data_IF_850634446013
#
_entry.id   IF_850634446013
#
_cell.length_a   1.000
_cell.length_b   1.000
_cell.length_c   1.000
_cell.angle_alpha   90.00
_cell.angle_beta   90.00
_cell.angle_gamma   90.00
#
_symmetry.space_group_name_H-M   'P 1'
#
loop_
_entity.id
_entity.type
_entity.pdbx_description
1 polymer ?
#
# COMPACT_ATOMS: atom_id res chain seq x y z
N UNK A 1 -22.02 -6.09 20.04
CA UNK A 1 -22.18 -5.63 19.01
C UNK A 1 -21.46 -4.78 18.34
N UNK A 2 -21.21 -4.67 17.30
CA UNK A 2 -21.22 -3.59 16.92
C UNK A 2 -21.77 -2.82 15.44
N UNK A 3 -22.88 -1.99 15.85
CA UNK A 3 -23.83 -1.27 14.97
C UNK A 3 -22.95 -1.40 13.58
N UNK A 4 -23.93 -2.02 12.58
CA UNK A 4 -23.65 -1.70 11.46
C UNK A 4 -23.77 -0.23 10.59
N UNK A 5 -22.87 0.29 10.92
CA UNK A 5 -23.18 2.08 10.42
C UNK A 5 -23.02 2.05 8.73
N UNK A 6 -22.65 1.30 8.35
CA UNK A 6 -22.53 1.31 6.94
C UNK A 6 -23.79 0.70 5.94
N UNK A 7 -24.73 0.18 6.46
CA UNK A 7 -25.76 -0.65 6.51
C UNK A 7 -26.86 0.53 6.77
N UNK A 8 -26.80 1.00 7.71
CA UNK A 8 -27.77 1.87 8.43
C UNK A 8 -27.39 3.19 7.55
N UNK A 9 -26.32 3.68 7.34
CA UNK A 9 -26.02 4.79 5.90
C UNK A 9 -26.50 4.28 4.52
N UNK A 10 -26.57 3.16 4.43
CA UNK A 10 -27.08 3.18 3.13
C UNK A 10 -28.90 2.73 3.39
N UNK A 11 -29.25 2.83 3.86
CA UNK A 11 -30.78 2.58 4.11
C UNK A 11 -30.95 3.84 4.48
N UNK A 12 -30.63 4.65 5.43
CA UNK A 12 -30.86 6.68 5.48
C UNK A 12 -30.74 7.48 4.30
N UNK A 13 -29.64 6.83 3.12
CA UNK A 13 -29.59 7.51 2.04
C UNK A 13 -30.09 7.37 0.60
N UNK A 14 -30.92 6.08 0.79
CA UNK A 14 -32.47 5.57 0.49
C UNK A 14 -33.64 5.93 0.44
N UNK A 15 -33.87 6.16 1.92
CA UNK A 15 -34.87 7.18 2.41
C UNK A 15 -34.93 8.39 2.10
N UNK A 16 -33.95 9.09 2.19
CA UNK A 16 -33.70 10.31 1.85
C UNK A 16 -33.87 10.42 0.33
N UNK A 17 -33.51 9.95 -0.73
CA UNK A 17 -33.70 9.85 -2.13
C UNK A 17 -35.39 9.75 -2.70
N UNK A 18 -35.86 8.66 -1.70
CA UNK A 18 -37.79 8.89 -1.54
C UNK A 18 -38.45 10.18 -1.10
N UNK A 19 -37.67 10.61 -0.02
CA UNK A 19 -38.29 12.01 0.20
C UNK A 19 -37.93 13.14 -0.68
N UNK A 20 -37.15 13.14 -1.31
CA UNK A 20 -37.10 13.88 -2.26
C UNK A 20 -37.63 13.69 -3.67
N UNK A 21 -37.87 12.53 -4.28
CA UNK A 21 -38.68 11.84 -4.67
C UNK A 21 -40.27 12.61 -4.09
N UNK A 22 -40.74 12.12 -3.38
CA UNK A 22 -41.98 13.02 -3.05
C UNK A 22 -42.05 14.55 -2.82
N UNK A 23 -41.10 15.23 -3.06
CA UNK A 23 -41.01 16.37 -2.74
C UNK A 23 -41.08 17.12 -3.85
N UNK A 24 -40.26 16.57 -4.96
CA UNK A 24 -40.20 16.81 -6.87
C UNK A 24 -42.09 16.64 -7.12
N UNK A 25 -42.17 15.55 -6.37
CA UNK A 25 -43.72 14.85 -7.07
C UNK A 25 -44.79 16.46 -6.56
N UNK A 26 -44.85 16.81 -5.34
CA UNK A 26 -45.55 17.53 -4.58
C UNK A 26 -45.66 18.50 -5.18
N UNK A 27 -44.52 19.73 -5.58
CA UNK A 27 -44.31 20.32 -6.15
C UNK A 27 -44.64 20.64 -6.85
N UNK A 28 -44.44 19.84 -8.11
CA UNK A 28 -44.92 19.22 -9.47
C UNK A 28 -46.55 19.40 -9.50
N UNK A 29 -46.91 19.24 -8.33
CA UNK A 29 -48.53 19.09 -8.44
C UNK A 29 -48.92 20.44 -8.17
N UNK A 30 -48.22 21.23 -6.87
CA UNK A 30 -48.79 22.28 -6.14
C UNK A 30 -48.17 23.62 -7.87
N UNK A 31 -47.65 22.81 -8.52
CA UNK A 31 -47.12 23.87 -9.81
C UNK A 31 -48.71 23.98 -10.77
N UNK A 32 -49.33 22.71 -10.99
CA UNK A 32 -50.10 22.20 -11.85
C UNK A 32 -51.91 22.83 -11.32
N UNK A 33 -51.88 23.14 -10.17
CA UNK A 33 -52.50 23.59 -9.11
C UNK A 33 -52.86 25.00 -9.55
N UNK A 34 -51.65 25.29 -9.50
CA UNK A 34 -51.43 27.05 -9.40
C UNK A 34 -51.75 27.87 -11.35
N UNK A 35 -51.55 27.09 -11.93
CA UNK A 35 -51.88 27.15 -13.44
C UNK A 35 -53.23 27.10 -13.02
N UNK A 36 -53.97 26.02 -13.00
CA UNK A 36 -55.31 26.02 -12.85
C UNK A 36 -55.84 27.15 -12.16
N UNK A 37 -55.44 27.77 -11.41
CA UNK A 37 -56.23 28.69 -10.19
C UNK A 37 -56.29 30.28 -11.30
N UNK A 38 -55.03 30.84 -12.16
CA UNK A 38 -54.70 31.12 -12.59
C UNK A 38 -55.55 31.70 -13.94
N UNK A 39 -56.10 30.23 -15.07
CA UNK A 39 -56.88 29.91 -15.77
C UNK A 39 -58.38 30.27 -15.77
N UNK A 40 -58.42 29.48 -14.42
CA UNK A 40 -59.78 29.96 -13.91
C UNK A 40 -60.47 31.10 -13.67
N UNK A 41 -59.54 31.99 -13.13
CA UNK A 41 -59.73 33.61 -12.88
C UNK A 41 -59.74 34.41 -13.85
N UNK A 42 -58.89 33.41 -15.03
CA UNK A 42 -58.83 34.46 -16.68
C UNK A 42 -60.32 34.14 -16.93
N UNK A 43 -60.90 32.80 -16.88
CA UNK A 43 -62.65 33.35 -17.60
C UNK A 43 -63.61 33.65 -16.44
N UNK A 44 -62.63 33.60 -15.09
CA UNK A 44 -64.01 34.56 -14.36
C UNK A 44 -64.99 33.73 -13.26
N UNK A 45 -64.78 32.12 -13.24
CA UNK A 45 -64.41 31.08 -12.81
C UNK A 45 -64.37 30.96 -11.11
N UNK A 46 -64.68 32.08 -10.00
CA UNK A 46 -64.11 32.06 -9.39
C UNK A 46 -63.82 30.90 -8.22
N UNK A 47 -65.34 30.36 -8.32
CA UNK A 47 -65.43 29.20 -7.34
C UNK A 47 -64.06 28.06 -7.65
N UNK A 48 -64.14 27.60 -8.68
CA UNK A 48 -63.23 26.73 -9.44
C UNK A 48 -61.64 27.11 -9.41
N UNK A 49 -61.30 29.01 -8.86
CA UNK A 49 -60.22 29.42 -8.63
C UNK A 49 -59.79 29.02 -7.35
N UNK A 50 -60.90 29.47 -6.17
CA UNK A 50 -60.51 29.03 -4.78
C UNK A 50 -60.46 27.32 -4.28
N UNK A 51 -61.30 26.81 -5.53
CA UNK A 51 -60.63 25.38 -5.34
C UNK A 51 -59.35 25.22 -5.24
N UNK A 52 -58.66 25.65 -6.81
CA UNK A 52 -57.67 25.06 -7.10
C UNK A 52 -56.41 25.56 -6.28
N UNK A 53 -56.86 27.01 -5.49
CA UNK A 53 -55.63 27.40 -4.40
C UNK A 53 -55.91 27.11 -3.44
N UNK A 54 -56.57 26.27 -3.08
CA UNK A 54 -56.85 25.62 -1.38
C UNK A 54 -55.52 24.17 -1.58
N UNK A 55 -56.28 23.34 -3.05
CA UNK A 55 -55.77 22.68 -3.60
C UNK A 55 -53.68 22.82 -3.20
N UNK A 56 -53.64 23.98 -3.72
CA UNK A 56 -52.10 24.39 -3.85
C UNK A 56 -51.76 24.29 -2.44
N UNK A 57 -52.70 25.16 -1.64
CA UNK A 57 -52.14 25.73 -0.26
C UNK A 57 -51.67 24.25 0.46
N UNK A 58 -53.15 22.81 0.28
CA UNK A 58 -52.59 21.41 0.45
C UNK A 58 -50.87 20.82 0.28
N UNK A 59 -50.63 21.03 -1.09
CA UNK A 59 -49.36 20.50 -1.51
C UNK A 59 -47.94 21.32 -0.73
N UNK A 60 -48.26 22.43 -0.60
CA UNK A 60 -47.74 23.61 0.48
C UNK A 60 -47.16 23.23 1.35
N UNK A 61 -48.38 22.86 2.05
CA UNK A 61 -48.26 22.09 3.30
C UNK A 61 -47.43 20.80 3.59
N UNK A 62 -47.62 19.82 2.40
CA UNK A 62 -46.76 18.51 2.42
C UNK A 62 -45.56 18.65 1.93
N UNK A 63 -45.08 19.77 0.97
CA UNK A 63 -44.31 19.86 0.45
C UNK A 63 -43.39 20.29 1.83
N UNK A 64 -43.84 21.52 2.88
CA UNK A 64 -42.91 21.83 3.79
C UNK A 64 -43.06 20.41 4.88
N UNK A 65 -43.63 19.99 5.11
CA UNK A 65 -43.32 18.56 6.06
C UNK A 65 -42.28 17.58 5.37
N UNK A 66 -41.84 17.84 4.04
CA UNK A 66 -41.59 16.56 3.68
C UNK A 66 -40.15 17.48 3.80
N UNK A 67 -39.88 18.55 3.44
CA UNK A 67 -38.20 19.69 3.50
C UNK A 67 -37.80 19.38 5.33
N UNK A 68 -39.02 19.28 5.57
CA UNK A 68 -38.52 19.22 7.43
C UNK A 68 -37.96 17.58 7.61
N UNK A 69 -38.42 16.44 7.04
CA UNK A 69 -37.77 15.13 7.27
C UNK A 69 -36.82 14.99 6.37
N UNK A 70 -36.61 15.36 4.91
CA UNK A 70 -35.63 15.71 4.22
C UNK A 70 -34.16 16.33 5.39
N UNK A 71 -34.47 17.88 5.56
CA UNK A 71 -33.56 18.12 6.87
C UNK A 71 -33.15 16.82 7.48
N UNK A 72 -33.72 16.53 8.94
CA UNK A 72 -33.54 15.63 9.70
C UNK A 72 -33.08 14.08 8.90
N UNK A 73 -33.35 14.13 7.88
CA UNK A 73 -32.22 12.76 7.60
C UNK A 73 -30.77 13.24 7.12
N UNK A 74 -30.89 14.28 6.45
CA UNK A 74 -29.61 14.96 6.25
C UNK A 74 -28.62 14.98 7.21
N UNK A 75 -29.28 15.60 8.45
CA UNK A 75 -28.36 15.49 9.78
C UNK A 75 -28.38 14.20 10.66
N UNK A 76 -29.22 13.47 10.33
CA UNK A 76 -28.83 12.04 10.35
C UNK A 76 -27.57 11.22 9.82
N UNK A 77 -27.69 11.11 8.37
CA UNK A 77 -26.57 10.92 7.75
C UNK A 77 -25.47 11.63 8.29
N UNK A 78 -25.31 13.02 8.24
CA UNK A 78 -23.96 13.77 8.66
C UNK A 78 -23.29 12.83 9.73
N UNK A 79 -24.47 12.41 10.73
CA UNK A 79 -23.90 12.10 12.12
C UNK A 79 -23.33 10.71 11.94
N UNK A 80 -24.53 9.58 10.82
CA UNK A 80 -23.88 8.39 11.23
C UNK A 80 -22.26 8.89 9.71
N UNK A 81 -22.16 9.40 8.90
CA UNK A 81 -20.64 9.46 8.58
C UNK A 81 -19.77 9.96 9.32
N UNK A 82 -19.88 10.47 10.52
CA UNK A 82 -19.29 11.13 11.32
C UNK A 82 -18.57 10.02 12.30
N UNK A 83 -20.03 9.30 12.91
CA UNK A 83 -19.45 7.81 13.66
C UNK A 83 -18.40 6.79 12.51
N UNK A 84 -18.95 6.63 11.85
CA UNK A 84 -18.06 5.63 10.52
C UNK A 84 -16.44 6.64 10.43
N UNK A 85 -16.52 7.46 10.16
CA UNK A 85 -15.24 8.19 10.70
C UNK A 85 -14.20 8.09 11.75
N UNK A 86 -15.01 8.34 12.80
CA UNK A 86 -14.50 7.86 14.59
C UNK A 86 -14.38 6.25 14.48
N UNK A 87 -15.16 5.75 13.90
CA UNK A 87 -14.83 3.97 14.06
C UNK A 87 -13.99 3.55 13.07
N UNK A 88 -13.44 4.27 11.98
CA UNK A 88 -12.67 4.17 11.34
C UNK A 88 -10.97 4.56 11.77
N UNK A 89 -11.31 5.72 12.59
CA UNK A 89 -9.96 6.30 12.88
C UNK A 89 -9.34 5.24 14.46
N UNK A 90 -10.85 4.60 14.97
CA UNK A 90 -10.08 3.81 15.72
C UNK A 90 -9.54 2.18 15.15
N UNK A 91 -10.13 1.92 14.44
CA UNK A 91 -9.52 1.02 13.48
C UNK A 91 -7.99 1.18 13.00
N UNK A 92 -7.73 2.29 12.19
CA UNK A 92 -6.08 2.79 12.36
C UNK A 92 -5.39 3.27 13.12
N UNK A 93 -5.71 3.11 14.45
CA UNK A 93 -5.06 2.96 15.95
C UNK A 93 -4.66 1.51 16.31
N UNK A 94 -5.71 0.24 16.01
CA UNK A 94 -5.27 -0.50 16.00
C UNK A 94 -4.35 -1.55 15.52
N UNK A 95 -4.09 -1.15 14.24
CA UNK A 95 -2.92 -1.38 13.39
C UNK A 95 -2.14 -0.38 13.25
N UNK A 96 -0.75 -1.15 13.74
CA UNK A 96 0.43 -0.20 13.54
C UNK A 96 0.62 0.07 11.96
N UNK A 97 0.21 1.06 11.50
CA UNK A 97 0.54 1.74 9.80
C UNK A 97 1.98 1.75 10.51
N UNK A 98 3.08 0.83 9.98
CA UNK A 98 4.46 0.91 10.07
C UNK A 98 5.21 2.57 9.39
N UNK A 99 4.37 3.81 9.12
CA UNK A 99 4.67 4.72 8.59
C UNK A 99 6.36 5.29 9.64
N UNK A 100 7.22 5.10 8.93
CA UNK A 100 8.58 5.72 9.01
C UNK A 100 8.89 7.06 8.50
N UNK A 101 8.40 8.04 9.40
CA UNK A 101 8.66 9.21 8.78
C UNK A 101 9.84 9.50 8.49
N UNK A 102 10.74 9.75 7.45
CA UNK A 102 12.02 10.05 6.72
C UNK A 102 12.43 11.62 7.52
N UNK A 103 13.28 12.12 8.35
CA UNK A 103 14.00 13.29 8.91
C UNK A 103 13.41 14.54 8.12
N UNK A 104 13.65 16.21 8.47
CA UNK A 104 12.69 16.90 7.78
C UNK A 104 13.72 17.53 6.74
N UNK A 105 14.85 17.21 6.43
CA UNK A 105 15.97 17.60 5.12
C UNK A 105 16.08 16.59 4.56
N UNK A 106 15.22 16.39 3.01
CA UNK A 106 15.88 15.37 2.50
C UNK A 106 17.20 15.84 1.92
N UNK A 107 17.53 14.01 2.03
CA UNK A 107 18.89 13.83 1.50
C UNK A 107 19.24 14.35 -0.02
N UNK A 108 20.26 14.62 -0.24
CA UNK A 108 20.84 14.88 -2.05
C UNK A 108 20.74 13.37 -2.50
N UNK A 109 20.34 13.50 -3.88
CA UNK A 109 20.41 12.47 -4.62
C UNK A 109 21.40 11.16 -4.78
N UNK A 110 22.74 12.21 -4.82
CA UNK A 110 24.15 11.63 -4.72
C UNK A 110 24.52 10.94 -3.48
N UNK A 111 23.86 11.46 -2.35
CA UNK A 111 24.16 10.48 -0.67
C UNK A 111 23.25 9.37 -0.99
N UNK A 112 21.58 9.60 -1.56
CA UNK A 112 21.00 8.07 -1.79
C UNK A 112 21.62 6.94 -2.67
N UNK A 113 22.18 7.92 -3.74
CA UNK A 113 22.87 7.05 -4.85
C UNK A 113 23.95 6.14 -4.18
N UNK A 114 24.74 7.00 -3.19
CA UNK A 114 25.87 6.34 -2.80
C UNK A 114 25.56 5.19 -1.62
N UNK A 115 24.38 5.31 -1.00
CA UNK A 115 23.85 4.64 -0.25
C UNK A 115 23.54 3.06 -0.76
N UNK A 116 22.82 3.20 -2.22
CA UNK A 116 22.56 2.20 -2.96
C UNK A 116 23.73 1.55 -3.21
N UNK A 117 24.90 2.17 -3.64
CA UNK A 117 26.06 2.08 -4.41
C UNK A 117 26.74 0.81 -3.29
N UNK A 118 26.42 1.31 -2.09
CA UNK A 118 27.49 0.32 -0.63
C UNK A 118 26.10 -0.80 -0.46
N UNK A 119 25.19 -0.70 -1.19
CA UNK A 119 24.60 -2.16 -1.38
C UNK A 119 25.13 -3.61 -2.00
N UNK A 120 25.49 -4.34 -1.24
CA UNK A 120 26.25 -5.59 -1.76
C UNK A 120 25.38 -6.28 -2.75
N UNK A 121 25.85 -6.20 -4.27
CA UNK A 121 25.65 -7.20 -5.06
C UNK A 121 24.60 -6.03 -6.02
N UNK A 122 23.59 -6.65 -6.43
CA UNK A 122 22.05 -5.67 -6.99
C UNK A 122 22.69 -4.91 -8.43
N UNK A 123 23.72 -5.03 -8.65
CA UNK A 123 24.20 -4.19 -10.07
C UNK A 123 23.32 -3.89 -11.10
N UNK A 124 22.24 -5.02 -11.56
CA UNK A 124 21.02 -4.78 -12.63
C UNK A 124 20.39 -3.79 -11.85
N UNK A 125 19.57 -4.13 -10.40
CA UNK A 125 18.79 -2.82 -9.90
C UNK A 125 19.47 -1.48 -9.87
N UNK A 126 20.83 -1.23 -9.38
CA UNK A 126 21.76 -0.24 -9.58
C UNK A 126 21.58 0.60 -10.55
N UNK A 127 21.69 -0.14 -11.67
CA UNK A 127 21.70 0.35 -12.73
C UNK A 127 20.12 0.92 -13.55
N UNK A 128 19.21 -0.20 -12.99
CA UNK A 128 17.75 0.62 -13.34
C UNK A 128 17.40 1.71 -12.48
N UNK A 129 17.81 1.86 -11.00
CA UNK A 129 17.20 2.96 -10.35
C UNK A 129 18.36 4.45 -11.09
N UNK A 130 19.21 4.05 -11.54
CA UNK A 130 19.60 5.43 -12.65
C UNK A 130 19.27 5.60 -13.35
N UNK A 131 18.91 4.60 -13.94
CA UNK A 131 17.84 5.11 -15.55
C UNK A 131 16.47 5.56 -15.18
N UNK A 132 16.10 4.95 -13.77
CA UNK A 132 14.73 6.07 -13.29
C UNK A 132 15.14 7.82 -13.05
N UNK A 133 16.23 7.81 -12.31
CA UNK A 133 16.55 9.20 -12.12
C UNK A 133 17.38 9.50 -13.18
N UNK A 134 18.01 9.13 -14.27
CA UNK A 134 18.33 10.37 -15.66
C UNK A 134 16.92 10.05 -16.42
N UNK A 135 15.46 9.51 -16.25
CA UNK A 135 14.38 10.06 -16.73
C UNK A 135 13.72 10.86 -16.05
N UNK A 136 13.62 10.63 -14.88
CA UNK A 136 13.12 11.91 -14.33
C UNK A 136 13.97 13.34 -14.01
N UNK A 137 15.28 13.50 -14.58
CA UNK A 137 15.88 14.68 -14.85
C UNK A 137 15.73 15.29 -16.24
N UNK A 138 15.60 14.31 -17.13
CA UNK A 138 15.22 14.88 -18.46
C UNK A 138 13.78 15.31 -18.27
N UNK A 139 12.55 14.73 -17.99
CA UNK A 139 11.09 15.25 -17.83
C UNK A 139 11.60 16.72 -17.03
N UNK A 140 12.08 17.04 -15.72
CA UNK A 140 12.51 18.45 -15.14
C UNK A 140 13.06 19.43 -16.13
N UNK A 141 13.87 19.01 -17.17
CA UNK A 141 14.80 19.60 -18.16
C UNK A 141 13.68 19.66 -19.04
N UNK A 142 13.06 19.14 -19.60
CA UNK A 142 11.32 19.69 -20.29
C UNK A 142 10.92 20.05 -19.96
N UNK A 143 10.16 19.95 -18.64
CA UNK A 143 9.47 21.61 -17.92
C UNK A 143 10.41 22.34 -18.17
N UNK A 144 10.94 22.68 -17.36
CA UNK A 144 11.82 23.79 -17.42
C UNK A 144 12.33 24.62 -18.77
N UNK A 145 12.28 23.65 -19.94
CA UNK A 145 12.75 24.43 -21.21
C UNK A 145 10.68 24.87 -21.75
N UNK A 146 10.00 25.01 -20.82
CA UNK A 146 8.70 24.65 -21.73
C UNK A 146 7.86 23.70 -22.42
N UNK A 147 8.42 22.15 -22.56
CA UNK A 147 8.31 21.42 -23.72
C UNK A 147 7.22 20.89 -22.57
N UNK A 148 5.81 19.86 -23.17
CA UNK A 148 5.10 18.79 -22.36
C UNK A 148 6.12 17.56 -22.09
N UNK A 149 5.42 16.83 -21.10
CA UNK A 149 5.99 16.02 -20.74
C UNK A 149 5.34 14.73 -21.14
N UNK A 150 5.34 13.75 -21.73
CA UNK A 150 4.63 11.83 -21.97
C UNK A 150 4.09 11.63 -20.50
N UNK A 151 3.09 11.62 -20.56
CA UNK A 151 2.09 10.77 -19.11
C UNK A 151 2.85 9.16 -19.13
N UNK A 152 3.92 8.85 -18.45
CA UNK A 152 4.27 7.84 -18.16
C UNK A 152 4.07 7.54 -16.24
N UNK A 153 3.58 6.51 -16.44
CA UNK A 153 3.51 5.69 -14.76
C UNK A 153 4.64 5.74 -13.87
N UNK A 154 4.96 5.70 -12.89
CA UNK A 154 5.93 5.70 -11.81
C UNK A 154 5.80 4.25 -11.15
N UNK A 155 4.26 3.81 -11.42
CA UNK A 155 4.34 2.66 -10.59
C UNK A 155 5.17 1.31 -11.06
N UNK A 156 5.40 0.26 -10.28
CA UNK A 156 6.75 -0.98 -10.58
C UNK A 156 6.43 -2.45 -9.92
N UNK A 157 7.15 -2.99 -10.21
CA UNK A 157 6.59 -4.35 -10.30
C UNK A 157 8.28 -4.67 -9.94
N UNK A 158 8.39 -5.51 -8.37
CA UNK A 158 9.82 -5.91 -8.01
C UNK A 158 9.41 -7.51 -7.68
N UNK A 159 10.21 -7.95 -8.85
CA UNK A 159 10.16 -9.85 -8.89
C UNK A 159 11.63 -10.38 -8.07
N UNK A 160 11.57 -11.32 -7.34
CA UNK A 160 12.54 -11.90 -6.80
C UNK A 160 12.48 -13.09 -5.60
N UNK A 161 12.97 -13.33 -5.18
CA UNK A 161 12.93 -14.38 -4.04
C UNK A 161 12.93 -13.52 -2.59
N UNK A 162 12.80 -13.85 -1.42
CA UNK A 162 13.26 -13.57 -0.08
C UNK A 162 14.36 -13.22 0.15
N UNK A 163 14.66 -11.83 1.10
CA UNK A 163 16.06 -11.26 1.17
C UNK A 163 16.56 -10.72 0.34
N UNK A 164 16.32 -10.27 -1.11
CA UNK A 164 17.34 -10.30 -2.05
C UNK A 164 17.02 -8.75 -2.01
N UNK A 165 16.32 -7.58 -1.15
CA UNK A 165 16.59 -6.21 -0.62
C UNK A 165 15.43 -5.56 -1.73
N UNK A 166 14.26 -6.30 -1.63
CA UNK A 166 13.35 -5.02 -2.66
C UNK A 166 12.78 -3.91 -1.98
N UNK A 167 12.48 -4.33 -0.43
CA UNK A 167 12.00 -3.66 0.37
C UNK A 167 13.16 -1.91 0.75
N UNK A 168 14.42 -2.65 1.07
CA UNK A 168 15.80 -1.96 1.00
C UNK A 168 15.62 -0.74 -0.27
N UNK A 169 15.77 -1.38 -1.65
CA UNK A 169 15.44 -0.24 -2.49
C UNK A 169 14.24 0.24 -2.76
N UNK A 170 13.01 -0.41 -2.29
CA UNK A 170 11.62 0.73 -2.73
C UNK A 170 11.93 1.82 -1.52
N UNK A 171 12.41 1.45 -0.13
CA UNK A 171 12.39 3.07 0.46
C UNK A 171 13.52 3.86 -0.22
N UNK A 172 14.56 3.60 -0.56
CA UNK A 172 15.41 4.18 -1.36
C UNK A 172 14.68 5.17 -2.59
N UNK A 173 13.89 4.54 -3.19
CA UNK A 173 13.16 5.08 -4.34
C UNK A 173 12.53 6.41 -3.24
N UNK A 174 11.66 6.21 -2.97
CA UNK A 174 11.01 7.00 -2.07
C UNK A 174 11.68 8.74 -1.72
N UNK A 175 12.79 8.08 -1.41
CA UNK A 175 13.81 9.07 -0.88
C UNK A 175 14.28 9.89 -1.70
N UNK A 176 14.39 9.11 -2.64
CA UNK A 176 15.07 9.77 -4.50
C UNK A 176 14.14 10.66 -5.52
N UNK A 177 12.75 10.05 -5.55
CA UNK A 177 11.22 10.74 -6.05
C UNK A 177 10.98 12.00 -5.12
N UNK A 178 11.19 12.13 -3.82
CA UNK A 178 11.08 13.06 -2.80
C UNK A 178 12.35 14.04 -3.58
N UNK A 179 13.35 14.15 -3.34
CA UNK A 179 14.83 14.95 -3.67
C UNK A 179 14.22 15.24 -5.31
N UNK A 180 13.55 14.36 -5.83
CA UNK A 180 13.83 14.73 -7.25
C UNK A 180 12.28 16.20 -7.33
N UNK A 181 11.41 16.17 -6.27
CA UNK A 181 10.23 16.47 -6.47
C UNK A 181 9.26 15.68 -6.93
N UNK A 182 9.14 14.70 -7.17
CA UNK A 182 7.88 14.15 -8.33
C UNK A 182 6.80 13.77 -7.09
N UNK A 183 7.34 13.18 -5.49
CA UNK A 183 6.64 13.03 -4.22
C UNK A 183 6.86 13.67 -3.58
N UNK A 184 5.82 14.83 -2.72
CA UNK A 184 5.65 15.71 -2.15
C UNK A 184 6.17 14.85 -0.41
N UNK A 185 6.17 13.81 -0.13
CA UNK A 185 6.57 13.34 1.54
C UNK A 185 7.83 12.66 0.96
N UNK A 186 7.69 11.69 0.32
CA UNK A 186 8.77 10.52 0.29
C UNK A 186 8.92 9.52 1.29
N UNK A 187 7.90 9.55 2.11
CA UNK A 187 7.58 8.43 2.99
C UNK A 187 7.30 7.17 2.73
N UNK A 188 7.61 6.14 3.46
CA UNK A 188 6.80 4.43 2.69
C UNK A 188 5.70 4.00 2.86
N UNK A 189 5.00 3.30 2.98
CA UNK A 189 4.37 2.62 3.83
C UNK A 189 4.21 0.98 3.47
N UNK A 190 4.07 0.57 4.06
CA UNK A 190 4.38 -0.91 3.88
C UNK A 190 3.58 -2.03 4.16
N UNK A 191 2.58 -2.59 3.31
CA UNK A 191 0.97 -3.71 3.49
C UNK A 191 1.65 -4.82 2.79
N UNK A 192 0.80 -6.00 3.23
CA UNK A 192 0.01 -7.25 2.06
C UNK A 192 -1.52 -7.09 1.71
N UNK A 193 -1.49 -8.50 1.25
CA UNK A 193 -2.89 -8.81 1.64
C UNK A 193 -4.06 -7.95 3.20
N UNK A 194 -3.25 -8.79 3.53
CA UNK A 194 -4.11 -8.48 5.18
C UNK A 194 -4.51 -7.49 5.75
N UNK A 195 -3.12 -6.78 5.05
CA UNK A 195 -3.45 -5.01 5.25
C UNK A 195 -4.42 -4.37 4.27
N UNK A 196 -4.62 -4.86 3.55
CA UNK A 196 -5.95 -4.41 2.18
C UNK A 196 -7.36 -4.84 2.32
N UNK A 197 -7.45 -5.74 2.42
CA UNK A 197 -8.75 -6.66 2.35
C UNK A 197 -9.27 -6.94 3.61
N UNK A 198 -10.63 -6.38 4.00
CA UNK A 198 -11.51 -6.79 5.35
C UNK A 198 -12.15 -7.78 4.95
N UNK A 199 -12.92 -7.94 6.30
CA UNK A 199 -13.56 -9.48 7.12
C UNK A 199 -14.14 -9.80 6.25
N UNK A 200 -15.27 -8.43 5.61
CA UNK A 200 -16.76 -8.51 5.89
C UNK A 200 -17.00 -7.51 4.22
N UNK A 201 -18.14 -7.75 3.56
CA UNK A 201 -18.10 -6.92 2.67
C UNK A 201 -18.61 -5.94 2.39
N UNK A 202 -17.70 -4.84 1.85
CA UNK A 202 -17.86 -3.49 1.82
C UNK A 202 -16.79 -2.67 2.85
N UNK A 203 -15.92 -3.26 3.28
CA UNK A 203 -14.73 -3.22 4.30
C UNK A 203 -13.41 -3.00 3.34
N UNK A 204 -13.47 -3.85 2.35
CA UNK A 204 -12.61 -3.79 1.87
C UNK A 204 -11.50 -2.40 1.10
N UNK A 205 -12.78 -1.76 0.27
CA UNK A 205 -12.17 -0.77 -0.39
C UNK A 205 -12.32 0.46 0.47
N UNK A 206 -12.86 0.48 1.46
CA UNK A 206 -12.36 1.18 2.65
C UNK A 206 -11.61 1.27 3.69
N UNK A 207 -10.74 0.05 3.48
CA UNK A 207 -9.72 -0.15 4.49
C UNK A 207 -8.34 -0.19 3.34
N UNK A 208 -9.03 -0.21 2.06
CA UNK A 208 -7.81 -0.29 0.81
C UNK A 208 -7.29 1.24 0.71
N UNK A 209 -8.49 2.21 0.34
CA UNK A 209 -8.67 3.19 0.37
C UNK A 209 -8.21 3.99 1.59
N UNK A 210 -8.02 3.65 2.94
CA UNK A 210 -7.45 4.43 3.83
C UNK A 210 -5.55 3.87 3.95
N UNK A 211 -5.87 2.34 3.45
CA UNK A 211 -3.47 2.82 3.35
C UNK A 211 -3.37 3.45 2.19
N UNK A 212 -4.15 3.52 1.25
CA UNK A 212 -3.74 4.23 -0.26
C UNK A 212 -3.39 5.74 -0.18
N UNK A 213 -4.75 6.27 0.70
CA UNK A 213 -4.68 7.33 1.41
C UNK A 213 -3.06 7.78 2.35
N UNK A 214 -2.79 7.19 3.21
CA UNK A 214 -1.84 6.99 3.87
C UNK A 214 -0.42 7.34 3.04
N UNK A 215 -0.39 6.23 2.12
CA UNK A 215 1.01 6.42 0.79
C UNK A 215 1.18 7.75 0.34
N UNK A 216 -0.22 8.59 0.12
CA UNK A 216 0.18 10.16 -1.05
C UNK A 216 0.99 10.77 -0.01
N UNK A 217 1.91 11.08 -1.24
CA UNK A 217 3.37 11.90 -1.17
C UNK A 217 4.45 11.14 -1.13
N UNK A 218 4.22 9.68 -1.20
CA UNK A 218 5.09 8.44 -0.46
C UNK A 218 4.99 7.23 -2.15
N UNK A 219 5.45 6.51 -1.25
CA UNK A 219 5.33 5.03 -1.30
C UNK A 219 4.51 4.00 -1.01
N UNK A 220 3.47 3.52 -1.69
CA UNK A 220 3.19 2.15 -1.38
C UNK A 220 3.66 0.92 -1.68
N UNK A 221 4.22 0.21 -0.81
CA UNK A 221 4.90 -1.06 -1.02
C UNK A 221 4.07 -2.02 -0.80
N UNK A 222 3.33 -2.76 -1.86
CA UNK A 222 2.66 -4.35 -1.58
C UNK A 222 3.46 -5.53 -1.14
N UNK A 223 3.73 -6.21 -0.80
CA UNK A 223 4.33 -7.37 -0.35
C UNK A 223 3.43 -8.55 -0.61
N UNK A 224 4.12 -9.32 -1.06
CA UNK A 224 3.36 -10.67 -1.78
C UNK A 224 2.28 -10.39 -2.69
N UNK A 225 2.07 -9.37 -3.20
CA UNK A 225 0.50 -8.83 -4.01
C UNK A 225 -0.40 -9.60 -4.98
N UNK A 226 0.86 -10.39 -5.66
CA UNK A 226 -0.24 -11.57 -5.96
C UNK A 226 -1.14 -12.62 -5.22
N UNK A 227 -0.57 -12.66 -3.76
CA UNK A 227 -1.90 -13.02 -2.69
C UNK A 227 -3.29 -12.54 -3.27
N UNK A 228 -3.31 -11.16 -3.77
CA UNK A 228 -4.61 -10.13 -3.98
C UNK A 228 -5.68 -11.04 -5.00
N UNK A 229 -4.77 -11.80 -5.98
CA UNK A 229 -5.31 -12.25 -7.29
C UNK A 229 -5.53 -13.79 -7.08
N UNK A 230 -4.93 -14.87 -5.83
CA UNK A 230 -4.75 -15.94 -5.42
C UNK A 230 -5.91 -16.01 -4.64
N UNK A 231 -7.07 -16.62 -5.49
CA UNK A 231 -8.26 -17.44 -5.24
C UNK A 231 -8.82 -17.62 -6.41
N UNK A 232 -10.06 -18.95 -6.00
CA UNK A 232 -10.46 -19.36 -6.96
C UNK A 232 -11.13 -17.93 -8.03
N UNK A 233 -12.18 -17.76 -9.01
CA UNK A 233 -12.80 -17.02 -9.63
C UNK A 233 -13.90 -16.24 -8.48
N UNK A 234 -14.10 -16.99 -7.31
CA UNK A 234 -14.58 -16.38 -5.89
C UNK A 234 -14.24 -15.13 -5.15
N UNK A 235 -12.86 -15.28 -5.11
CA UNK A 235 -12.15 -14.29 -4.34
C UNK A 235 -12.74 -12.25 -4.53
N UNK A 236 -14.24 -12.63 -4.30
CA UNK A 236 -14.45 -11.00 -4.77
C UNK A 236 -13.92 -9.74 -3.79
N UNK A 237 -13.19 -10.23 -2.84
CA UNK A 237 -12.36 -9.09 -1.70
C UNK A 237 -11.06 -8.86 -2.41
N UNK A 238 -10.19 -10.01 -3.16
CA UNK A 238 -8.82 -9.36 -3.54
C UNK A 238 -9.33 -9.03 -5.07
N UNK A 239 -10.79 -8.79 -5.70
CA UNK A 239 -10.66 -8.10 -6.78
C UNK A 239 -10.89 -6.53 -6.24
N UNK A 240 -12.37 -6.74 -5.26
CA UNK A 240 -12.49 -5.15 -4.78
C UNK A 240 -11.25 -4.60 -4.49
N UNK A 241 -10.45 -4.78 -3.55
CA UNK A 241 -9.23 -4.24 -3.42
C UNK A 241 -8.30 -4.47 -5.08
N UNK A 242 -8.00 -4.27 -5.60
CA UNK A 242 -7.54 -4.47 -6.96
C UNK A 242 -8.13 -3.18 -7.47
N UNK A 243 -9.45 -3.64 -7.85
CA UNK A 243 -9.94 -1.99 -8.42
C UNK A 243 -10.00 -0.87 -7.96
N UNK A 244 -10.11 -1.06 -6.26
CA UNK A 244 -9.98 0.20 -5.60
C UNK A 244 -8.55 0.50 -5.87
N UNK A 245 -7.26 -0.40 -5.77
CA UNK A 245 -5.92 0.05 -6.10
C UNK A 245 -5.63 0.98 -7.16
N UNK A 246 -6.34 0.21 -8.47
CA UNK A 246 -6.49 1.01 -10.16
C UNK A 246 -6.57 1.79 -9.90
N UNK A 247 -8.15 2.60 -9.70
CA UNK A 247 -8.46 3.22 -9.63
C UNK A 247 -8.06 4.54 -8.52
N UNK A 248 -7.31 4.20 -7.65
CA UNK A 248 -6.56 4.89 -6.78
C UNK A 248 -4.93 5.39 -7.64
N UNK A 249 -4.37 4.96 -8.13
CA UNK A 249 -2.97 4.58 -8.91
C UNK A 249 -3.81 5.81 -9.99
N UNK A 250 -4.37 5.74 -10.51
CA UNK A 250 -5.33 6.76 -11.78
C UNK A 250 -5.49 8.19 -11.38
N UNK A 251 -6.41 8.40 -9.88
CA UNK A 251 -6.78 9.85 -9.42
C UNK A 251 -5.66 10.73 -8.60
N UNK A 252 -4.13 9.84 -8.24
CA UNK A 252 -3.41 10.12 -7.96
C UNK A 252 -1.73 9.45 -8.44
N UNK A 253 -1.85 9.60 -9.27
CA UNK A 253 -0.67 9.73 -10.66
C UNK A 253 0.57 10.62 -9.87
N UNK A 254 0.54 11.40 -9.57
CA UNK A 254 1.42 13.08 -9.41
C UNK A 254 1.87 12.35 -8.40
N UNK A 255 1.52 11.98 -7.42
CA UNK A 255 1.78 11.80 -5.97
C UNK A 255 1.52 10.80 -5.50
N UNK A 256 1.90 9.48 -6.26
CA UNK A 256 1.82 8.66 -5.03
C UNK A 256 2.96 7.60 -6.57
N UNK A 257 3.22 6.56 -5.58
CA UNK A 257 4.57 5.77 -6.39
C UNK A 257 3.75 4.05 -5.71
N UNK A 258 3.01 2.94 -6.67
CA UNK A 258 2.46 1.94 -6.12
C UNK A 258 3.54 1.08 -6.30
N UNK A 259 4.22 0.10 -5.46
CA UNK A 259 5.19 -1.29 -5.67
C UNK A 259 4.68 -2.06 -5.62
N UNK A 260 4.32 -3.06 -6.21
CA UNK A 260 3.89 -4.40 -6.17
C UNK A 260 5.46 -5.12 -6.73
N UNK A 261 5.01 -5.98 -5.24
CA UNK A 261 6.65 -6.89 -4.76
C UNK A 261 6.02 -8.66 -4.62
N UNK A 262 7.05 -9.54 -5.08
CA UNK A 262 6.78 -10.90 -4.89
C UNK A 262 7.50 -11.87 -5.58
N UNK A 263 6.82 -13.12 -5.75
CA UNK A 263 7.93 -13.74 -6.74
C UNK A 263 7.91 -13.80 -8.02
N UNK A 264 8.69 -14.22 -9.03
CA UNK A 264 8.43 -13.81 -10.74
C UNK A 264 7.21 -14.27 -10.79
N UNK A 265 6.97 -15.84 -11.00
CA UNK A 265 5.89 -16.07 -11.65
C UNK A 265 4.98 -15.93 -11.06
N UNK A 266 4.56 -15.85 -10.10
CA UNK A 266 3.52 -15.89 -9.53
C UNK A 266 2.97 -14.12 -9.53
N UNK A 267 3.95 -13.36 -9.43
CA UNK A 267 3.72 -11.90 -9.81
C UNK A 267 3.56 -11.75 -11.49
N UNK A 268 3.93 -12.67 -12.57
CA UNK A 268 3.50 -12.61 -13.87
C UNK A 268 2.20 -12.82 -14.14
N UNK A 269 1.34 -13.82 -13.44
CA UNK A 269 0.21 -14.22 -13.16
C UNK A 269 -0.48 -13.07 -12.96
N UNK A 270 -0.10 -12.27 -11.40
CA UNK A 270 -0.55 -11.33 -10.91
C UNK A 270 -0.96 -10.20 -11.98
N UNK A 271 -0.27 -9.72 -13.04
CA UNK A 271 0.09 -8.94 -13.88
C UNK A 271 -0.75 -8.79 -14.52
N UNK A 272 -0.84 -10.12 -15.43
CA UNK A 272 -1.80 -10.64 -16.23
C UNK A 272 -2.83 -11.09 -15.88
N UNK A 273 -3.59 -10.87 -14.86
CA UNK A 273 -4.86 -10.95 -14.45
C UNK A 273 -5.79 -10.09 -14.48
N UNK A 274 -5.16 -9.25 -14.95
CA UNK A 274 -6.50 -7.84 -14.97
C UNK A 274 -5.11 -6.65 -15.93
N UNK A 275 -6.37 -6.67 -16.83
CA UNK A 275 -5.57 -5.51 -17.89
C UNK A 275 -5.39 -4.14 -17.34
N UNK A 276 -6.01 -3.78 -16.24
CA UNK A 276 -5.69 -2.54 -15.84
C UNK A 276 -4.14 -2.53 -15.12
N UNK A 277 -3.65 -3.89 -14.42
CA UNK A 277 -2.39 -4.12 -13.50
C UNK A 277 -1.44 -3.49 -14.78
N UNK A 278 -1.80 -4.25 -16.09
CA UNK A 278 -0.36 -4.83 -17.16
C UNK A 278 -0.76 -2.88 -17.19
N UNK A 279 -1.81 -1.82 -17.83
CA UNK A 279 -1.36 -1.15 -18.44
C UNK A 279 -0.59 0.20 -17.41
N UNK A 280 -0.53 0.02 -15.96
CA UNK A 280 -0.29 0.93 -15.14
C UNK A 280 0.90 0.79 -14.22
N UNK A 281 1.16 -0.39 -14.28
CA UNK A 281 2.99 -1.26 -13.47
C UNK A 281 3.74 -1.15 -15.28
N UNK A 282 3.85 -0.34 -15.63
CA UNK A 282 5.30 -0.47 -16.66
C UNK A 282 6.96 -0.70 -16.62
N UNK A 283 7.31 -0.47 -15.31
CA UNK A 283 8.84 -0.93 -14.43
C UNK A 283 9.24 -2.16 -13.91
N UNK A 284 9.73 -2.71 -14.24
CA UNK A 284 9.91 -4.45 -13.91
C UNK A 284 11.26 -4.19 -13.32
N UNK A 285 11.57 -4.51 -12.18
CA UNK A 285 12.72 -4.64 -11.00
C UNK A 285 12.75 -5.88 -10.92
N UNK A 286 14.21 -6.94 -11.58
CA UNK A 286 14.05 -8.36 -11.06
C UNK A 286 15.61 -8.16 -9.88
N UNK A 287 14.73 -8.87 -9.16
CA UNK A 287 15.98 -9.23 -8.04
C UNK A 287 16.68 -10.46 -8.21
N UNK A 288 17.51 -10.62 -8.57
CA UNK A 288 18.47 -11.85 -8.66
C UNK A 288 18.85 -12.10 -7.52
N UNK A 289 19.01 -13.72 -6.90
CA UNK A 289 19.66 -14.46 -5.79
C UNK A 289 20.57 -13.78 -5.95
N UNK A 290 21.66 -13.91 -4.79
CA UNK A 290 22.95 -13.56 -4.34
C UNK A 290 23.63 -14.59 -4.85
N UNK A 291 25.23 -14.28 -5.39
CA UNK A 291 26.40 -15.37 -5.67
C UNK A 291 26.36 -15.44 -4.03
N UNK A 292 26.98 -16.73 -3.82
CA UNK A 292 28.04 -17.48 -2.77
C UNK A 292 28.71 -16.26 -2.12
N UNK A 293 29.73 -15.41 -2.61
CA UNK A 293 30.53 -14.79 -2.40
C UNK A 293 29.91 -13.12 -2.03
N UNK A 294 28.90 -12.99 -2.35
CA UNK A 294 27.72 -11.84 -1.86
C UNK A 294 27.15 -11.95 -0.65
N UNK A 295 26.33 -13.58 -0.47
CA UNK A 295 26.14 -14.20 0.40
C UNK A 295 26.58 -13.87 1.50
N UNK A 296 28.52 -14.33 1.60
CA UNK A 296 29.60 -14.12 2.45
C UNK A 296 29.66 -13.22 3.04
N UNK A 297 30.20 -12.28 1.87
CA UNK A 297 29.71 -10.30 2.15
C UNK A 297 28.79 -10.36 3.13
N UNK A 298 27.48 -10.51 2.97
CA UNK A 298 26.07 -10.04 3.63
C UNK A 298 26.04 -10.33 5.10
N UNK A 299 26.64 -11.62 5.30
CA UNK A 299 26.85 -12.57 6.80
C UNK A 299 27.65 -11.48 7.47
N UNK A 300 29.00 -11.16 6.47
CA UNK A 300 30.22 -10.42 7.38
C UNK A 300 29.51 -8.82 7.19
N UNK A 301 28.83 -8.42 6.90
CA UNK A 301 28.38 -6.97 7.23
C UNK A 301 27.62 -7.13 8.40
N UNK A 302 26.50 -8.19 8.31
CA UNK A 302 25.75 -8.39 9.53
C UNK A 302 26.12 -8.65 10.82
N UNK A 303 27.60 -9.33 10.72
CA UNK A 303 28.19 -9.39 11.98
C UNK A 303 28.93 -8.05 12.65
N UNK A 304 29.50 -7.27 11.48
CA UNK A 304 30.30 -6.36 11.55
C UNK A 304 29.23 -5.11 12.44
N UNK A 305 28.43 -5.12 11.79
CA UNK A 305 27.31 -4.10 12.58
C UNK A 305 26.49 -4.28 13.58
N UNK A 306 27.08 -5.68 13.60
CA UNK A 306 26.60 -6.41 15.33
C UNK A 306 27.84 -6.29 16.28
N UNK A 307 29.18 -5.84 16.12
CA UNK A 307 30.42 -5.95 16.60
C UNK A 307 30.80 -7.33 16.92
N UNK A 308 30.32 -7.96 15.77
CA UNK A 308 30.96 -9.46 15.60
C UNK A 308 32.01 -9.81 14.61
N UNK A 309 33.18 -10.32 14.94
CA UNK A 309 33.65 -10.73 13.92
C UNK A 309 34.35 -12.39 13.70
N UNK A 310 34.55 -12.96 12.46
CA UNK A 310 34.89 -14.35 12.59
C UNK A 310 36.31 -14.76 12.46
N UNK A 311 36.10 -15.75 13.22
CA UNK A 311 38.01 -16.37 12.82
C UNK A 311 38.41 -16.70 11.57
N UNK A 312 39.62 -16.83 10.84
CA UNK A 312 40.03 -17.27 9.99
C UNK A 312 39.43 -18.83 9.55
N UNK A 313 39.49 -19.30 10.37
CA UNK A 313 39.01 -20.58 10.19
C UNK A 313 37.32 -21.19 9.86
N UNK A 314 36.85 -20.11 10.67
CA UNK A 314 35.31 -19.87 10.92
C UNK A 314 34.77 -19.37 9.05
N UNK A 315 35.52 -18.76 8.81
CA UNK A 315 35.41 -18.22 7.50
C UNK A 315 35.32 -19.04 6.52
N UNK A 316 36.48 -20.06 6.74
CA UNK A 316 36.69 -20.88 5.54
C UNK A 316 35.53 -21.49 5.72
N UNK A 317 35.08 -22.38 6.71
CA UNK A 317 34.27 -22.96 6.82
C UNK A 317 32.77 -22.52 6.24
N UNK A 318 32.62 -21.49 7.08
CA UNK A 318 31.33 -20.69 6.36
C UNK A 318 31.09 -20.30 4.48
N UNK A 319 31.69 -20.20 3.80
CA UNK A 319 32.05 -20.48 2.80
C UNK A 319 31.58 -21.28 2.43
N UNK A 320 32.42 -22.62 2.91
CA UNK A 320 32.03 -23.78 2.13
C UNK A 320 30.52 -24.54 2.12
N UNK A 321 29.93 -23.93 3.53
CA UNK A 321 28.68 -24.15 4.23
C UNK A 321 27.61 -23.59 3.11
N UNK A 322 27.81 -22.04 2.69
CA UNK A 322 27.37 -21.03 1.64
C UNK A 322 27.24 -22.04 0.32
N UNK A 323 28.51 -22.10 -0.36
CA UNK A 323 28.60 -22.89 -1.58
C UNK A 323 27.56 -24.18 -2.03
N UNK A 324 27.45 -25.08 -0.31
CA UNK A 324 26.91 -26.08 -0.49
C UNK A 324 25.19 -25.39 -0.61
N UNK A 325 25.14 -24.79 0.25
CA UNK A 325 23.62 -24.24 0.35
C UNK A 325 23.01 -23.57 -0.93
N UNK A 326 23.59 -22.94 -1.39
CA UNK A 326 23.19 -22.35 -2.93
C UNK A 326 23.53 -23.51 -3.72
N UNK A 327 23.58 -24.79 -4.37
CA UNK A 327 24.02 -25.86 -4.70
C UNK A 327 23.04 -26.77 -4.71
N UNK A 328 22.25 -26.85 -3.30
CA UNK A 328 20.90 -26.98 -3.38
C UNK A 328 19.91 -26.25 -2.89
N UNK A 329 19.61 -25.21 -3.56
CA UNK A 329 18.90 -24.03 -3.57
C UNK A 329 17.54 -24.54 -4.15
N UNK A 330 16.39 -24.54 -3.72
CA UNK A 330 15.31 -23.99 -3.94
C UNK A 330 14.95 -22.85 -4.12
N UNK A 331 13.83 -22.99 -5.22
CA UNK A 331 12.86 -22.05 -5.88
C UNK A 331 12.44 -20.69 -4.84
N UNK A 332 12.20 -21.05 -3.79
CA UNK A 332 12.41 -19.73 -2.60
C UNK A 332 13.13 -19.90 -1.90
N UNK A 333 14.28 -19.72 -2.39
CA UNK A 333 15.82 -18.76 -1.14
C UNK A 333 15.90 -17.82 -0.54
N UNK A 334 16.38 -18.00 0.61
CA UNK A 334 15.74 -16.99 1.61
C UNK A 334 16.96 -15.74 1.38
N UNK A 335 18.38 -16.05 0.41
CA UNK A 335 18.84 -15.03 0.28
C UNK A 335 19.75 -14.50 1.72
N UNK A 336 19.48 -13.30 1.78
CA UNK A 336 20.02 -12.26 2.78
C UNK A 336 18.94 -12.53 4.30
N UNK A 337 17.99 -13.37 4.17
CA UNK A 337 17.34 -13.90 5.22
C UNK A 337 17.61 -14.87 5.88
N UNK A 338 17.95 -15.75 4.66
CA UNK A 338 19.21 -17.10 5.15
C UNK A 338 20.53 -16.84 5.77
N UNK A 339 21.21 -15.50 5.47
CA UNK A 339 22.47 -15.17 6.27
C UNK A 339 22.24 -14.63 7.57
N UNK A 340 21.28 -13.84 7.63
CA UNK A 340 20.12 -13.20 8.80
C UNK A 340 20.07 -14.56 10.29
N UNK A 341 19.42 -15.31 9.86
CA UNK A 341 18.65 -16.87 10.47
C UNK A 341 20.15 -17.35 10.73
N UNK A 342 20.92 -17.54 9.49
CA UNK A 342 22.32 -18.47 10.19
C UNK A 342 23.29 -17.90 11.45
N UNK A 343 23.33 -16.56 11.18
CA UNK A 343 23.85 -15.58 11.90
C UNK A 343 23.35 -15.55 13.33
N UNK A 344 22.12 -15.44 13.68
CA UNK A 344 21.70 -15.45 14.89
C UNK A 344 21.32 -17.12 15.58
N UNK A 345 21.68 -17.68 15.04
CA UNK A 345 21.99 -19.19 15.36
C UNK A 345 23.50 -19.32 16.01
N UNK A 346 24.12 -19.04 15.04
CA UNK A 346 25.95 -18.72 14.95
C UNK A 346 26.06 -18.29 16.82
N UNK A 347 25.58 -17.32 17.27
CA UNK A 347 25.09 -16.27 18.50
C UNK A 347 24.61 -17.32 19.48
N UNK A 348 24.05 -18.17 18.96
CA UNK A 348 23.06 -18.72 19.81
C UNK A 348 23.85 -19.92 20.66
N UNK A 349 24.63 -20.64 19.16
CA UNK A 349 25.96 -21.43 19.63
C UNK A 349 26.97 -20.78 20.23
N UNK A 350 27.21 -19.84 20.12
CA UNK A 350 28.13 -19.22 20.98
C UNK A 350 28.43 -18.62 22.28
N UNK A 351 26.89 -18.29 22.53
CA UNK A 351 26.29 -18.06 23.72
C UNK A 351 26.39 -19.48 24.97
N UNK A 352 26.20 -20.56 23.92
CA UNK A 352 26.15 -21.93 24.81
C UNK A 352 27.66 -22.41 25.19
N UNK A 353 28.67 -22.00 24.08
CA UNK A 353 30.11 -22.52 24.32
C UNK A 353 30.61 -21.45 25.18
N UNK A 354 30.35 -20.08 25.48
CA UNK A 354 30.69 -19.00 26.48
C UNK A 354 30.47 -20.15 27.78
N UNK A 355 29.33 -19.97 27.98
CA UNK A 355 28.68 -20.38 29.17
C UNK A 355 29.22 -22.04 30.03
N UNK A 356 29.34 -22.90 28.70
CA UNK A 356 29.81 -23.89 29.44
C UNK A 356 31.46 -23.92 29.85
N UNK A 357 32.40 -23.25 29.07
CA UNK A 357 33.51 -23.28 29.45
C UNK A 357 34.27 -21.91 29.95
N UNK A 358 32.62 -21.07 30.86
CA UNK A 358 33.53 -20.26 32.10
C UNK A 358 33.94 -19.13 30.95
N UNK A 359 34.10 -18.91 30.18
CA UNK A 359 34.74 -17.44 28.62
C UNK A 359 34.13 -16.25 29.18
N UNK A 360 34.55 -15.73 29.33
CA UNK A 360 34.18 -14.08 29.76
C UNK A 360 35.70 -12.85 28.99
N UNK A 361 36.26 -13.18 28.51
CA UNK A 361 37.05 -11.91 27.59
C UNK A 361 36.61 -11.59 26.56
N UNK A 362 36.80 -10.15 26.46
CA UNK A 362 36.46 -9.97 24.95
C UNK A 362 36.31 -10.39 23.95
N UNK A 363 37.28 -11.47 23.74
CA UNK A 363 37.40 -12.22 22.42
C UNK A 363 36.42 -12.82 22.57
N UNK A 364 36.29 -13.59 23.54
CA UNK A 364 35.06 -14.68 24.04
C UNK A 364 34.04 -14.20 23.34
N UNK A 365 33.45 -12.72 23.57
CA UNK A 365 32.53 -12.35 23.18
C UNK A 365 31.87 -11.91 21.89
N UNK A 366 32.94 -11.44 21.35
CA UNK A 366 33.13 -10.97 19.84
C UNK A 366 33.86 -11.46 18.81
N UNK A 367 34.28 -13.16 19.01
CA UNK A 367 34.47 -13.81 18.13
C UNK A 367 33.85 -14.74 18.11
N UNK A 368 33.43 -15.54 16.99
CA UNK A 368 32.73 -16.83 15.81
C UNK A 368 33.61 -17.43 15.78
N UNK A 369 33.54 -18.34 16.55
CA UNK A 369 34.30 -19.75 15.53
C UNK A 369 33.68 -21.14 14.90
N UNK A 370 34.60 -21.84 14.56
CA UNK A 370 34.13 -22.65 13.04
C UNK A 370 33.29 -23.76 14.30
N UNK A 371 32.62 -23.63 15.51
CA UNK A 371 32.15 -24.57 15.98
C UNK A 371 30.74 -24.33 16.60
N UNK A 372 30.86 -22.80 16.34
CA UNK A 372 29.30 -21.21 16.55
C UNK A 372 28.43 -21.78 15.18
N UNK A 373 29.07 -22.10 13.58
CA UNK A 373 28.56 -22.37 12.53
C UNK A 373 28.11 -23.87 12.14
N UNK A 374 27.37 -24.07 12.81
CA UNK A 374 26.48 -25.31 12.55
C UNK A 374 26.61 -25.83 11.07
N UNK A 375 26.24 -26.51 10.39
CA UNK A 375 26.13 -27.04 9.15
C UNK A 375 24.56 -27.65 9.61
N UNK A 376 23.99 -27.86 10.16
CA UNK A 376 22.50 -28.58 10.79
C UNK A 376 21.43 -27.39 11.09
N UNK A 377 22.13 -26.19 11.44
CA UNK A 377 21.78 -24.95 11.60
C UNK A 377 21.36 -24.59 9.91
N UNK A 378 22.07 -24.56 9.44
CA UNK A 378 22.15 -24.34 7.69
C UNK A 378 20.70 -24.96 6.93
N UNK A 379 20.99 -26.00 7.24
CA UNK A 379 20.24 -27.29 5.97
C UNK A 379 18.59 -27.12 6.99
N UNK A 380 18.72 -26.49 8.02
CA UNK A 380 17.27 -26.66 8.90
C UNK A 380 16.66 -25.39 8.43
N UNK A 381 18.08 -24.18 7.84
CA UNK A 381 17.29 -22.86 7.66
C UNK A 381 16.54 -22.59 6.28
N UNK A 382 17.24 -23.85 5.62
CA UNK A 382 17.23 -23.89 3.81
C UNK A 382 16.20 -25.29 3.82
N UNK A 383 15.29 -25.63 4.59
CA UNK A 383 13.93 -26.14 4.63
C UNK A 383 12.61 -25.70 4.05
#
# INVERSE_FOLDING_TARGET
MTEDWDGLLLRSEAALRRCIDMLNQSDTEMRSWESRAKLSLSFGENYMAEEALFKKLECLRDSNAIREKIQTAENYITHIKEQIKIQNAAIVTSYPIKVKSNSTNPKSVEVILSEIDGLIGLDNIKNEVRSVINSLNVRKLRTSAGLSNPEISNHMVFYGNPGTGKTTIARRLGEIYNSLGVLSKGHFVETDRGGLVGGYLGQTAIKTTQIMTSALGGILFIDEAYTLAAGDNSDQYGQEAIDTILKFMEDHRDDLVVIAAGYEDLMSNFIESNPGLKSRFNKYFHFKDYTPDQLLEIFHSISKNSNYSLQENANDHLKELIEELVSFKKSNFGNGRTMRNLFERSIANQANRIVQGSLSSKDDLTKLLKEDIKREDMLEIAK
#
